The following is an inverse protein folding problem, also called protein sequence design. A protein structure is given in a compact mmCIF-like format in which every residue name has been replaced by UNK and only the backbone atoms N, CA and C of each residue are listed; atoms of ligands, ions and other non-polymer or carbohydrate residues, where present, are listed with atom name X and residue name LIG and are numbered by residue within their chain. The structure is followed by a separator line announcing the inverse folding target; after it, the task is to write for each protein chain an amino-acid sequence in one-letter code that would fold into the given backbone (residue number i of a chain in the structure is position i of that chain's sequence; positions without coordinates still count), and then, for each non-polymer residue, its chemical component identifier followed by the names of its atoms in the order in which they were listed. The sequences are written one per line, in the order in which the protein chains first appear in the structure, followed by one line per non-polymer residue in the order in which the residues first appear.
data_IF_585144400834
#
_entry.id   IF_585144400834
#
_cell.length_a   1.000
_cell.length_b   1.000
_cell.length_c   1.000
_cell.angle_alpha   90.00
_cell.angle_beta   90.00
_cell.angle_gamma   90.00
#
_symmetry.space_group_name_H-M   'P 1'
#
loop_
_entity.id
_entity.type
_entity.pdbx_description
1 polymer ?
#
# COMPACT_ATOMS: atom_id res chain seq x y z
N UNK A 1 -27.62 4.67 -14.54
CA UNK A 1 -27.45 4.88 -13.31
C UNK A 1 -25.30 4.12 -13.27
N UNK A 2 -24.62 5.11 -13.36
CA UNK A 2 -23.67 4.59 -13.13
C UNK A 2 -23.14 3.97 -11.75
N UNK A 3 -23.19 2.59 -11.58
CA UNK A 3 -22.72 1.89 -10.19
C UNK A 3 -21.49 2.09 -10.30
N UNK A 4 -21.43 3.20 -9.56
CA UNK A 4 -20.25 3.42 -8.77
C UNK A 4 -19.31 2.32 -8.04
N UNK A 5 -18.69 1.09 -8.20
CA UNK A 5 -18.12 -0.09 -8.06
C UNK A 5 -17.88 0.36 -6.24
N UNK A 6 -18.56 -0.25 -5.35
CA UNK A 6 -18.21 -0.78 -4.18
C UNK A 6 -17.09 -1.18 -4.00
N UNK A 7 -15.99 -0.22 -4.01
CA UNK A 7 -14.61 -0.15 -3.26
C UNK A 7 -14.39 -0.72 -1.79
N UNK A 8 -14.07 -1.92 -1.92
CA UNK A 8 -13.63 -2.95 -0.50
C UNK A 8 -12.62 -1.41 0.37
N UNK A 9 -13.35 -1.76 1.49
CA UNK A 9 -12.67 -0.79 2.59
C UNK A 9 -11.20 -0.99 2.80
N UNK A 10 -10.27 -1.61 1.93
CA UNK A 10 -8.65 -1.89 1.36
C UNK A 10 -8.30 -1.17 0.40
N UNK A 11 -9.58 -1.78 -0.75
CA UNK A 11 -9.14 -0.85 -1.85
C UNK A 11 -9.16 1.21 -1.65
N UNK A 12 -9.88 1.06 -1.00
CA UNK A 12 -9.88 2.74 -0.38
C UNK A 12 -9.22 3.27 0.46
N UNK A 13 -8.68 2.49 1.02
CA UNK A 13 -7.23 2.44 2.57
C UNK A 13 -5.94 2.51 1.10
N UNK A 14 -6.09 1.42 0.38
CA UNK A 14 -4.71 1.52 -0.63
C UNK A 14 -4.49 2.48 -1.23
N UNK A 15 -5.88 3.48 -1.60
CA UNK A 15 -5.70 4.60 -2.39
C UNK A 15 -5.63 6.21 -1.73
N UNK A 16 -5.88 5.93 -0.37
CA UNK A 16 -5.78 7.02 0.80
C UNK A 16 -4.72 7.65 0.38
N UNK A 17 -4.19 8.88 0.12
CA UNK A 17 -2.33 9.20 0.44
C UNK A 17 -1.76 9.49 2.06
N UNK A 18 -0.91 9.02 1.73
CA UNK A 18 0.19 8.64 3.02
C UNK A 18 1.32 9.47 3.30
N UNK A 19 1.60 10.02 4.24
CA UNK A 19 2.96 10.94 4.20
C UNK A 19 4.03 9.97 4.55
N UNK A 20 5.10 10.21 4.06
CA UNK A 20 6.31 9.26 4.11
C UNK A 20 7.04 10.37 5.49
N UNK A 21 7.51 9.28 6.30
CA UNK A 21 7.89 9.41 7.84
C UNK A 21 9.29 9.86 7.27
N UNK A 22 10.05 9.83 6.22
CA UNK A 22 11.25 10.21 6.09
C UNK A 22 11.44 11.60 5.38
N UNK A 23 10.61 11.84 4.17
CA UNK A 23 10.57 13.12 3.20
C UNK A 23 10.06 13.86 3.24
N UNK A 24 8.92 13.31 3.63
CA UNK A 24 8.16 14.24 4.04
C UNK A 24 6.47 14.30 2.55
N UNK A 25 6.91 13.31 1.49
CA UNK A 25 6.27 13.77 0.66
C UNK A 25 5.10 12.21 0.67
N UNK A 26 4.19 12.98 0.23
CA UNK A 26 2.37 12.47 -0.08
C UNK A 26 2.80 11.19 -1.41
N UNK A 27 1.85 10.64 -0.64
CA UNK A 27 1.61 9.24 -2.32
C UNK A 27 0.71 8.20 -1.61
N UNK A 28 -0.27 7.64 -2.76
CA UNK A 28 -1.08 6.32 -2.24
C UNK A 28 -0.27 5.08 -2.11
N UNK A 29 -0.64 4.23 -1.21
CA UNK A 29 -0.37 2.45 -1.26
C UNK A 29 0.10 2.03 -1.98
N UNK A 30 -0.61 1.89 -3.06
CA UNK A 30 -1.31 1.32 -4.16
C UNK A 30 -0.05 2.11 -5.21
N UNK A 31 0.55 2.74 -5.31
CA UNK A 31 1.37 3.91 -6.20
C UNK A 31 2.46 3.56 -5.58
N UNK A 32 2.79 3.53 -4.57
CA UNK A 32 3.95 3.01 -3.86
C UNK A 32 4.54 1.60 -4.28
N UNK A 33 3.54 0.55 -3.70
CA UNK A 33 3.52 -0.83 -4.16
C UNK A 33 4.06 -1.06 -5.94
N UNK A 34 3.27 -0.47 -6.84
CA UNK A 34 3.51 -0.61 -7.87
C UNK A 34 4.86 -0.12 -8.63
N UNK A 35 4.95 0.99 -8.19
CA UNK A 35 6.44 1.70 -8.79
C UNK A 35 7.41 1.14 -8.09
N UNK A 36 7.80 1.58 -6.57
CA UNK A 36 8.91 1.32 -5.86
C UNK A 36 8.68 -0.16 -5.09
N UNK A 37 8.07 -1.11 -5.16
CA UNK A 37 8.13 -2.32 -5.07
C UNK A 37 7.86 -3.71 -6.37
N UNK A 38 8.27 -2.72 -7.65
CA UNK A 38 8.24 -3.44 -8.87
C UNK A 38 9.28 -4.44 -8.68
N UNK A 39 9.38 -5.65 -9.52
CA UNK A 39 10.14 -6.86 -9.09
C UNK A 39 10.29 -7.37 -7.71
N UNK A 40 9.93 -7.05 -6.92
CA UNK A 40 10.05 -7.92 -5.26
C UNK A 40 9.13 -8.79 -5.07
N UNK A 41 9.67 -10.15 -5.15
CA UNK A 41 9.16 -11.29 -5.10
C UNK A 41 8.22 -11.19 -3.69
N UNK A 42 8.54 -10.73 -2.59
CA UNK A 42 7.69 -10.32 -1.27
C UNK A 42 6.58 -9.39 -1.41
N UNK A 43 6.78 -8.43 -2.31
CA UNK A 43 5.47 -7.90 -2.88
C UNK A 43 4.36 -8.57 -3.26
N UNK A 44 4.47 -8.84 -3.37
CA UNK A 44 3.30 -10.31 -3.72
C UNK A 44 3.17 -11.28 -2.72
N UNK A 45 3.74 -11.71 -1.64
CA UNK A 45 3.50 -12.49 -0.82
C UNK A 45 3.00 -11.65 0.68
N UNK A 46 2.38 -10.85 0.81
CA UNK A 46 1.62 -9.73 2.18
C UNK A 46 2.46 -9.31 2.58
N UNK A 47 3.38 -8.65 1.98
CA UNK A 47 4.20 -7.52 2.64
C UNK A 47 3.95 -6.91 3.67
N UNK A 48 4.16 -6.40 4.68
CA UNK A 48 3.47 -5.52 5.36
C UNK A 48 4.43 -4.30 5.26
N UNK A 49 5.46 -4.41 4.56
CA UNK A 49 6.53 -2.74 4.41
C UNK A 49 5.78 -2.28 3.21
N UNK A 50 6.12 -1.04 3.34
CA UNK A 50 6.14 -0.13 2.21
C UNK A 50 7.59 0.64 2.12
N UNK A 51 7.76 0.85 1.21
CA UNK A 51 9.00 1.54 0.08
C UNK A 51 8.54 2.32 -0.41
N UNK A 52 9.10 4.02 0.35
CA UNK A 52 8.84 5.21 -0.49
C UNK A 52 8.98 5.67 -1.76
N UNK A 53 8.40 5.75 -2.92
CA UNK A 53 8.46 6.06 -4.26
C UNK A 53 9.60 7.13 -4.69
N UNK A 54 9.48 8.01 -3.34
CA UNK A 54 10.64 8.70 -3.64
C UNK A 54 11.99 9.23 -3.24
N UNK A 55 11.82 8.42 -1.66
CA UNK A 55 13.55 8.79 -1.17
C UNK A 55 13.65 6.99 -1.24
N UNK A 56 13.23 6.46 -1.18
CA UNK A 56 13.02 4.92 -0.95
C UNK A 56 13.49 4.03 0.53
N UNK A 57 13.02 5.09 1.09
CA UNK A 57 12.94 4.78 2.59
C UNK A 57 12.02 3.34 2.73
N UNK A 58 12.21 2.47 3.34
CA UNK A 58 11.46 1.24 4.23
C UNK A 58 10.67 1.47 5.41
N UNK A 59 9.49 1.37 5.63
CA UNK A 59 9.24 1.41 6.78
C UNK A 59 7.94 0.45 6.79
N UNK A 60 7.61 0.09 8.03
CA UNK A 60 5.96 -0.92 8.15
C UNK A 60 4.93 0.09 8.28
N UNK A 61 3.49 -0.63 7.49
CA UNK A 61 3.04 -0.15 7.17
C UNK A 61 1.95 0.69 8.52
N UNK A 62 1.77 -0.31 9.70
CA UNK A 62 1.58 -0.49 10.49
C UNK A 62 2.01 1.05 11.45
N UNK A 63 3.49 1.59 10.18
CA UNK A 63 3.78 2.96 11.31
C UNK A 63 3.12 4.06 10.83
N UNK A 64 1.99 3.81 9.94
CA UNK A 64 1.34 4.76 9.24
C UNK A 64 0.51 5.43 9.96
N UNK A 65 -0.07 6.78 10.12
CA UNK A 65 -0.92 7.53 10.52
C UNK A 65 -2.26 6.87 10.54
N UNK A 66 -2.26 6.70 9.17
CA UNK A 66 -3.81 6.00 8.40
C UNK A 66 -4.39 5.09 8.68
N UNK A 67 -3.27 3.78 9.24
CA UNK A 67 -3.49 2.38 10.09
C UNK A 67 -3.83 2.55 11.25
N UNK A 68 -5.00 1.69 11.71
CA UNK A 68 -5.77 1.41 13.38
C UNK A 68 -4.96 0.29 13.88
N UNK A 69 -3.60 -0.20 13.42
CA UNK A 69 -2.73 -1.13 14.01
C UNK A 69 -2.05 -2.49 12.71
N UNK A 70 -1.59 -3.30 13.58
CA UNK A 70 -1.26 -4.52 12.95
C UNK A 70 -1.85 -5.69 12.26
N UNK A 71 -2.94 -5.26 12.73
CA UNK A 71 -4.02 -6.18 11.66
C UNK A 71 -4.95 -5.32 10.45
N UNK A 72 -5.25 -4.30 10.62
CA UNK A 72 -5.53 -3.53 9.54
C UNK A 72 -4.29 -3.20 8.50
N UNK A 73 -2.99 -3.29 8.83
CA UNK A 73 -1.81 -3.41 7.65
C UNK A 73 -1.65 -4.62 6.99
N UNK A 74 -1.98 -5.34 7.65
CA UNK A 74 -2.54 -6.79 7.69
C UNK A 74 -3.05 -7.20 6.52
N UNK A 75 -4.09 -6.77 6.74
CA UNK A 75 -5.15 -7.17 5.59
C UNK A 75 -4.90 -5.93 4.48
N UNK A 76 -4.37 -5.09 4.59
CA UNK A 76 -4.34 -3.86 3.84
C UNK A 76 -3.09 -4.48 2.60
N UNK A 77 -2.12 -5.06 3.35
CA UNK A 77 -0.68 -5.92 2.80
C UNK A 77 -1.29 -6.83 1.79
N UNK A 78 -2.39 -7.61 2.66
CA UNK A 78 -2.93 -8.83 1.53
C UNK A 78 -3.62 -8.39 0.30
N UNK A 79 -4.64 -7.48 0.94
CA UNK A 79 -4.97 -6.55 -0.84
C UNK A 79 -3.82 -6.43 -2.28
N UNK A 80 -3.24 -5.86 -1.70
CA UNK A 80 -2.14 -4.64 -2.40
C UNK A 80 -1.24 -6.07 -2.59
N UNK A 81 -0.98 -7.13 -2.42
CA UNK A 81 -0.46 -8.24 -3.41
C UNK A 81 -0.98 -9.05 -3.88
N UNK A 82 -2.35 -8.76 -3.64
CA UNK A 82 -3.27 -9.17 -4.57
C UNK A 82 -3.12 -8.71 -5.85
N UNK A 83 -3.57 -7.64 -5.58
CA UNK A 83 -3.55 -6.84 -6.98
C UNK A 83 -2.14 -6.95 -7.90
N UNK A 84 -0.92 -6.35 -6.77
CA UNK A 84 0.31 -6.69 -7.46
C UNK A 84 0.21 -8.15 -8.66
N UNK A 85 -0.20 -9.32 -7.66
CA UNK A 85 -0.41 -10.75 -8.27
C UNK A 85 -1.21 -10.81 -9.55
N UNK A 86 -2.21 -9.76 -10.06
CA UNK A 86 -3.17 -10.12 -10.73
C UNK A 86 -2.70 -9.18 -12.09
N UNK A 87 -1.55 -8.45 -12.01
CA UNK A 87 -0.38 -7.87 -12.59
C UNK A 87 0.76 -8.23 -13.17
N UNK A 88 0.91 -9.29 -12.67
CA UNK A 88 2.66 -9.85 -12.51
C UNK A 88 2.13 -10.74 -14.16
#
# INVERSE_FOLDING_TARGET
MAMSPRLSREARKSLELVRCPKCGREFSLIYARAMACWGCPRAAMSCTLVRCPYCDAEFPLESLRTMRGRGEAQSVARYLSRVVRDYE
#
